data_IF_864437579399
#
_entry.id   IF_864437579399
#
_cell.length_a   1.000
_cell.length_b   1.000
_cell.length_c   1.000
_cell.angle_alpha   90.00
_cell.angle_beta   90.00
_cell.angle_gamma   90.00
#
_symmetry.space_group_name_H-M   'P 1'
#
loop_
_entity.id
_entity.type
_entity.pdbx_description
1 polymer ?
#
# COMPACT_ATOMS: atom_id res chain seq x y z
N UNK A 1 9.85 -6.68 1.30
CA UNK A 1 9.40 -7.37 0.23
C UNK A 1 7.81 -7.04 -0.15
N UNK A 2 7.21 -7.49 -1.03
CA UNK A 2 6.00 -7.51 -1.63
C UNK A 2 4.76 -8.26 -0.46
N UNK A 3 3.89 -8.16 -0.69
CA UNK A 3 3.49 -9.29 0.26
C UNK A 3 1.83 -9.36 0.03
N UNK A 4 0.76 -10.33 -0.93
CA UNK A 4 -0.08 -10.45 -1.84
C UNK A 4 -1.24 -11.31 -0.66
N UNK A 5 -2.51 -10.46 -0.08
CA UNK A 5 -3.24 -11.09 0.53
C UNK A 5 -4.55 -11.20 -0.11
N UNK A 6 -5.50 -12.57 0.42
CA UNK A 6 -6.71 -12.56 -0.43
C UNK A 6 -7.79 -12.22 0.77
N UNK A 7 -8.61 -12.09 0.84
CA UNK A 7 -10.19 -11.87 1.34
C UNK A 7 -11.09 -12.61 1.61
N UNK A 8 -11.48 -13.56 2.32
CA UNK A 8 -12.20 -14.57 2.58
C UNK A 8 -13.71 -14.10 2.62
N UNK A 9 -14.86 -15.16 2.52
CA UNK A 9 -16.26 -14.29 2.24
C UNK A 9 -16.66 -13.82 3.55
N UNK A 10 -15.92 -14.62 4.95
CA UNK A 10 -15.66 -13.82 6.18
C UNK A 10 -15.71 -12.57 6.11
N UNK A 11 -14.74 -12.00 5.10
CA UNK A 11 -14.24 -10.31 4.98
C UNK A 11 -12.21 -10.73 5.51
N UNK A 12 -12.14 -11.86 5.98
CA UNK A 12 -10.61 -12.33 6.60
C UNK A 12 -9.62 -12.19 5.49
N UNK A 13 -8.10 -11.47 5.75
CA UNK A 13 -7.01 -11.52 4.54
C UNK A 13 -6.15 -12.84 5.12
N UNK A 14 -5.75 -13.01 4.13
CA UNK A 14 -4.83 -14.06 4.30
C UNK A 14 -3.82 -14.25 3.41
N UNK A 15 -2.32 -14.24 3.97
CA UNK A 15 -1.65 -14.22 3.36
C UNK A 15 -1.45 -15.20 1.72
N UNK A 16 -1.45 -14.49 0.65
CA UNK A 16 -1.34 -15.80 -0.56
C UNK A 16 -0.12 -15.61 -0.74
N UNK A 17 0.53 -14.84 -1.50
CA UNK A 17 2.00 -14.82 -1.90
C UNK A 17 3.19 -13.77 -1.19
N UNK A 18 4.45 -13.97 -1.34
CA UNK A 18 5.16 -12.60 -1.09
C UNK A 18 6.15 -12.81 -2.07
N UNK A 19 6.82 -11.40 -2.76
CA UNK A 19 7.76 -11.05 -3.73
C UNK A 19 9.05 -10.50 -2.94
N UNK A 20 10.43 -10.83 -3.00
CA UNK A 20 11.32 -9.62 -3.07
C UNK A 20 11.43 -8.77 -3.71
N UNK A 21 11.03 -7.62 -2.89
CA UNK A 21 11.34 -5.92 -3.99
C UNK A 21 12.69 -5.90 -4.65
N UNK A 22 13.10 -6.00 -6.01
CA UNK A 22 13.99 -5.77 -6.31
C UNK A 22 14.68 -4.27 -5.79
N UNK A 23 14.14 -3.27 -5.71
CA UNK A 23 14.58 -2.29 -5.77
C UNK A 23 13.68 -0.95 -5.01
N UNK A 24 13.90 -0.16 -4.49
CA UNK A 24 12.92 1.17 -3.78
C UNK A 24 14.04 2.41 -3.50
N UNK A 25 13.85 3.64 -3.50
CA UNK A 25 14.97 4.56 -3.85
C UNK A 25 14.67 5.42 -2.21
N UNK A 26 16.18 5.99 -1.79
CA UNK A 26 15.52 6.80 -0.45
C UNK A 26 15.63 6.37 1.16
N UNK A 27 16.03 5.13 0.66
CA UNK A 27 15.66 5.02 1.93
C UNK A 27 14.32 4.76 3.09
N UNK A 28 14.48 4.85 4.19
CA UNK A 28 12.81 4.98 5.16
C UNK A 28 12.62 6.46 5.41
N UNK A 29 11.22 6.60 5.47
CA UNK A 29 10.58 7.97 5.84
C UNK A 29 9.39 8.07 4.41
N UNK A 30 8.69 9.19 4.64
CA UNK A 30 8.06 9.44 3.29
C UNK A 30 8.88 10.28 2.09
N UNK A 31 8.52 10.31 1.23
CA UNK A 31 8.56 10.81 0.04
C UNK A 31 8.05 12.50 -0.01
N UNK A 32 8.54 13.68 0.09
CA UNK A 32 7.75 14.72 0.39
C UNK A 32 7.57 15.26 -0.96
N UNK A 33 8.74 15.62 -1.64
CA UNK A 33 9.16 16.05 -3.10
C UNK A 33 9.64 15.59 -4.18
N UNK A 34 9.04 16.06 -5.45
CA UNK A 34 9.48 16.02 -6.57
C UNK A 34 11.02 16.07 -6.76
N UNK A 35 11.44 14.48 -7.31
CA UNK A 35 13.15 14.55 -6.98
C UNK A 35 13.51 14.29 -6.01
N UNK A 36 13.20 13.71 -5.07
CA UNK A 36 13.52 13.44 -3.86
C UNK A 36 14.43 12.10 -3.46
N UNK A 37 13.82 11.34 -5.38
CA UNK A 37 14.65 10.12 -5.30
C UNK A 37 14.02 9.14 -4.14
N UNK A 38 12.88 8.84 -4.00
CA UNK A 38 12.58 8.42 -2.43
C UNK A 38 10.95 7.78 -3.23
N UNK A 39 10.88 6.61 -2.54
CA UNK A 39 9.78 5.88 -2.36
C UNK A 39 8.90 6.38 -1.32
N UNK A 40 7.72 6.24 -1.84
CA UNK A 40 6.41 6.89 -0.75
C UNK A 40 6.22 5.62 0.43
N UNK A 41 5.72 6.12 1.59
CA UNK A 41 5.53 5.18 2.84
C UNK A 41 3.78 5.78 2.85
N UNK A 42 3.12 4.98 3.35
CA UNK A 42 1.79 5.14 3.71
C UNK A 42 0.57 4.31 2.97
N UNK A 43 -0.55 4.90 3.13
CA UNK A 43 -1.94 4.27 2.43
C UNK A 43 -2.61 4.74 1.03
N UNK A 44 -2.14 4.07 0.51
CA UNK A 44 -2.65 3.83 -0.90
C UNK A 44 -3.88 2.91 -1.29
N UNK A 45 -4.54 3.72 -2.75
CA UNK A 45 -5.35 2.95 -3.75
C UNK A 45 -4.93 2.44 -4.91
N UNK A 46 -5.53 1.33 -5.88
CA UNK A 46 -4.97 1.49 -6.99
C UNK A 46 -6.43 1.12 -7.69
N UNK A 47 -6.80 1.96 -8.76
CA UNK A 47 -7.85 1.65 -9.55
C UNK A 47 -7.72 0.92 -10.97
N UNK A 48 -8.78 0.76 -11.88
CA UNK A 48 -8.42 0.53 -13.21
C UNK A 48 -7.73 1.34 -13.83
N UNK A 49 -8.00 2.53 -13.46
CA UNK A 49 -7.46 4.11 -14.11
C UNK A 49 -6.08 3.91 -14.25
N UNK A 50 -5.03 3.26 -13.06
CA UNK A 50 -4.21 3.24 -12.68
C UNK A 50 -3.24 2.31 -13.03
N UNK A 51 -3.62 0.77 -13.74
CA UNK A 51 -2.97 -0.06 -14.79
C UNK A 51 -2.08 0.44 -16.01
N UNK A 52 -0.91 0.34 -16.29
CA UNK A 52 -0.31 0.61 -17.29
C UNK A 52 0.21 -0.37 -17.99
N UNK A 53 -0.44 -1.48 -18.69
CA UNK A 53 -0.12 -2.67 -19.33
C UNK A 53 1.15 -2.12 -19.99
N UNK A 54 1.56 -1.12 -21.36
CA UNK A 54 2.33 -0.64 -22.14
C UNK A 54 3.29 -0.13 -21.34
N UNK A 55 3.49 0.15 -20.19
CA UNK A 55 4.83 0.67 -19.49
C UNK A 55 6.10 0.13 -19.95
N UNK A 56 7.02 1.63 -19.86
CA UNK A 56 8.20 0.85 -20.67
C UNK A 56 9.46 0.33 -19.99
N UNK A 57 8.79 0.17 -18.53
CA UNK A 57 9.72 -1.09 -17.28
C UNK A 57 8.89 -2.43 -17.51
N UNK A 58 8.44 -2.89 -18.46
CA UNK A 58 7.31 -4.15 -18.29
C UNK A 58 6.23 -3.46 -17.42
N UNK A 59 5.19 -4.29 -17.98
CA UNK A 59 4.09 -3.91 -16.94
C UNK A 59 3.94 -3.44 -15.43
N UNK A 60 3.06 -2.36 -15.28
CA UNK A 60 3.08 -1.52 -13.78
C UNK A 60 1.95 -0.85 -14.23
N UNK A 61 1.99 -0.68 -12.26
CA UNK A 61 0.45 0.04 -11.97
C UNK A 61 0.97 1.56 -10.95
N UNK A 62 -0.18 2.68 -11.02
CA UNK A 62 0.64 3.66 -10.27
C UNK A 62 -0.12 3.46 -8.91
N UNK A 63 0.56 3.92 -7.78
CA UNK A 63 0.34 3.99 -5.94
C UNK A 63 -0.92 4.88 -6.36
N UNK A 64 -1.30 6.72 -6.80
CA UNK A 64 -1.65 7.13 -6.72
C UNK A 64 -1.20 8.15 -5.78
N UNK A 65 0.34 8.20 -5.78
CA UNK A 65 0.85 9.44 -4.78
C UNK A 65 0.77 10.65 -5.57
N UNK A 66 -0.14 12.03 -5.17
CA UNK A 66 0.18 11.96 -3.65
C UNK A 66 -1.17 11.72 -3.83
N UNK A 67 -1.82 11.10 -2.10
CA UNK A 67 -2.58 10.69 -1.61
C UNK A 67 -3.31 12.13 -0.71
N UNK A 68 -4.30 11.82 -0.52
CA UNK A 68 -4.65 13.14 0.63
C UNK A 68 -4.12 13.69 1.92
N UNK A 69 -3.28 12.81 2.81
CA UNK A 69 -1.89 13.28 3.74
C UNK A 69 -1.10 13.33 2.94
N UNK A 70 -0.67 13.15 1.43
CA UNK A 70 0.61 13.73 1.34
C UNK A 70 0.40 15.36 1.09
N UNK A 71 -1.03 15.18 0.00
CA UNK A 71 -1.73 16.71 -0.25
C UNK A 71 -1.48 18.06 0.87
N UNK A 72 -2.46 16.99 1.55
CA UNK A 72 -2.04 17.77 2.84
C UNK A 72 -1.07 18.45 3.73
N UNK A 73 -0.01 17.74 3.27
CA UNK A 73 1.11 18.54 3.58
C UNK A 73 2.32 19.47 2.60
N UNK A 74 1.20 19.14 1.41
CA UNK A 74 2.19 20.36 0.58
C UNK A 74 3.13 19.39 -0.46
N UNK A 75 2.85 17.71 -0.09
CA UNK A 75 3.79 17.02 -0.35
C UNK A 75 3.81 17.01 -2.24
N UNK A 76 4.90 16.90 -3.02
CA UNK A 76 4.37 16.98 -4.40
C UNK A 76 5.48 16.05 -5.23
N UNK A 77 5.13 15.31 -6.49
CA UNK A 77 5.40 14.81 -7.30
C UNK A 77 4.30 13.64 -8.00
N UNK A 78 4.65 12.71 -8.81
CA UNK A 78 3.75 11.65 -9.41
C UNK A 78 3.89 10.39 -9.98
N UNK A 79 3.61 9.67 -10.26
CA UNK A 79 3.73 8.75 -10.82
C UNK A 79 5.06 8.05 -10.17
N UNK A 80 4.76 7.33 -9.02
CA UNK A 80 5.15 6.68 -8.31
C UNK A 80 4.42 5.18 -8.43
N UNK A 81 5.17 4.05 -9.19
CA UNK A 81 4.60 3.25 -9.67
C UNK A 81 5.54 2.08 -8.95
N UNK A 82 4.97 0.75 -9.13
CA UNK A 82 5.04 -0.75 -9.07
C UNK A 82 5.01 -1.09 -10.37
N UNK A 83 6.25 -1.42 -10.82
CA UNK A 83 6.84 -1.98 -12.07
C UNK A 83 7.91 -2.84 -12.21
N UNK A 84 8.25 -3.46 -13.69
CA UNK A 84 9.05 -4.62 -13.90
C UNK A 84 10.34 -3.90 -13.72
N UNK A 85 11.75 -4.99 -14.52
CA UNK A 85 12.63 -4.75 -14.53
C UNK A 85 13.37 -4.84 -12.70
N UNK A 86 14.31 -3.99 -12.45
CA UNK A 86 15.38 -3.82 -11.43
C UNK A 86 15.86 -2.22 -11.15
N UNK A 87 15.55 -1.62 -11.83
CA UNK A 87 16.17 -0.24 -11.63
C UNK A 87 15.00 1.30 -11.39
N UNK A 88 14.76 1.34 -9.98
CA UNK A 88 14.22 2.54 -9.83
C UNK A 88 14.89 3.83 -9.54
N UNK A 89 13.65 4.99 -9.72
CA UNK A 89 14.36 6.27 -9.39
C UNK A 89 13.35 7.11 -8.29
N UNK A 90 12.83 6.17 -7.46
CA UNK A 90 11.54 6.51 -6.31
C UNK A 90 10.21 5.42 -6.56
N UNK A 91 10.23 4.52 -7.06
CA UNK A 91 9.58 3.58 -7.45
C UNK A 91 9.58 2.11 -6.96
N UNK A 92 8.95 1.71 -6.58
CA UNK A 92 9.10 0.36 -5.94
C UNK A 92 9.02 -1.03 -7.84
N UNK A 93 10.32 -1.52 -7.96
CA UNK A 93 11.06 -2.16 -8.63
C UNK A 93 11.11 -3.63 -8.43
N UNK A 94 9.78 -4.54 -9.45
CA UNK A 94 10.07 -5.59 -8.88
C UNK A 94 10.46 -6.68 -10.57
N UNK A 95 10.98 -7.64 -10.15
CA UNK A 95 11.58 -8.78 -11.54
C UNK A 95 10.64 -8.98 -12.36
N UNK A 96 10.23 -8.79 -13.86
CA UNK A 96 9.55 -8.83 -14.80
C UNK A 96 8.61 -9.92 -14.52
N UNK A 97 9.25 -10.78 -14.16
CA UNK A 97 8.37 -12.21 -13.85
C UNK A 97 7.56 -12.03 -12.34
N UNK A 98 8.00 -11.50 -11.54
CA UNK A 98 6.88 -10.89 -10.24
C UNK A 98 5.79 -9.81 -10.54
N UNK A 99 6.43 -8.82 -11.56
CA UNK A 99 5.49 -7.97 -11.15
C UNK A 99 4.12 -8.53 -13.02
N UNK A 100 4.80 -9.44 -13.39
CA UNK A 100 3.87 -10.28 -14.32
C UNK A 100 2.53 -10.97 -13.60
N UNK A 101 3.16 -11.23 -12.49
CA UNK A 101 2.35 -12.07 -11.36
C UNK A 101 1.64 -11.26 -11.02
N UNK A 102 2.07 -10.07 -9.97
CA UNK A 102 1.44 -9.30 -9.45
C UNK A 102 0.11 -8.44 -10.37
N UNK A 103 0.57 -8.25 -11.24
CA UNK A 103 -0.08 -7.16 -12.52
C UNK A 103 -1.56 -8.34 -12.81
N UNK A 104 -1.09 -9.24 -13.07
CA UNK A 104 -2.45 -9.50 -13.39
C UNK A 104 -3.17 -10.34 -12.17
N UNK A 105 -2.80 -10.44 -10.97
CA UNK A 105 -3.95 -10.59 -9.99
C UNK A 105 -4.22 -9.25 -9.35
N UNK A 106 -4.12 -8.08 -9.49
CA UNK A 106 -4.44 -6.76 -9.84
C UNK A 106 -5.53 -6.30 -10.88
N UNK A 107 -5.38 -6.85 -11.75
CA UNK A 107 -5.68 -6.30 -12.98
C UNK A 107 -6.72 -7.55 -12.87
N UNK A 108 -7.13 -9.10 -12.56
CA UNK A 108 -8.15 -9.76 -12.54
C UNK A 108 -8.69 -9.23 -11.49
N UNK A 109 -8.47 -8.95 -10.09
CA UNK A 109 -9.60 -8.26 -9.06
C UNK A 109 -10.24 -7.23 -9.97
N UNK A 110 -9.48 -6.24 -10.16
CA UNK A 110 -10.38 -4.90 -10.78
C UNK A 110 -10.99 -5.44 -11.53
N UNK A 111 -10.79 -6.26 -12.43
CA UNK A 111 -11.65 -6.19 -14.05
C UNK A 111 -12.88 -7.21 -13.67
N UNK A 112 -12.80 -7.85 -12.46
CA UNK A 112 -14.07 -9.12 -12.01
C UNK A 112 -14.32 -8.50 -10.42
N UNK A 113 -14.82 -7.09 -10.58
CA UNK A 113 -15.84 -6.39 -9.57
C UNK A 113 -14.94 -5.78 -8.47
N UNK A 114 -13.93 -5.73 -8.34
CA UNK A 114 -12.83 -5.06 -7.06
C UNK A 114 -12.87 -3.56 -7.78
N UNK A 115 -14.05 -2.64 -6.60
CA UNK A 115 -13.45 -1.52 -7.42
C UNK A 115 -11.90 -0.84 -7.24
N UNK A 116 -11.33 -1.22 -6.27
CA UNK A 116 -10.07 -0.71 -5.96
C UNK A 116 -9.43 -1.72 -5.35
N UNK A 117 -8.10 -1.56 -5.08
CA UNK A 117 -7.07 -2.36 -4.11
C UNK A 117 -5.81 -1.42 -3.45
N UNK A 118 -6.58 -1.86 -1.85
CA UNK A 118 -5.74 -1.13 -1.10
C UNK A 118 -3.99 -1.85 -0.72
N UNK A 119 -3.32 -0.87 -1.18
CA UNK A 119 -1.51 -0.55 -0.75
C UNK A 119 -1.29 -0.13 0.46
N UNK A 120 -0.43 -0.88 1.42
CA UNK A 120 -0.33 -0.13 2.50
C UNK A 120 1.20 -0.93 2.79
N UNK A 121 1.63 0.83 2.81
CA UNK A 121 3.40 0.91 2.61
C UNK A 121 4.21 1.33 3.95
N UNK A 122 4.77 0.16 4.54
CA UNK A 122 5.06 0.44 5.98
C UNK A 122 6.94 0.50 5.85
N UNK A 123 7.76 1.26 6.65
CA UNK A 123 8.85 1.36 6.68
C UNK A 123 9.61 -0.21 6.71
N UNK A 124 8.95 -0.77 8.00
CA UNK A 124 9.48 -1.85 8.17
C UNK A 124 8.16 -2.78 9.17
N UNK A 125 8.69 -4.31 9.44
CA UNK A 125 7.74 -4.77 10.80
C UNK A 125 7.11 -3.53 11.78
N UNK A 126 6.05 -2.88 11.68
CA UNK A 126 5.70 -2.25 13.25
C UNK A 126 5.77 -2.43 14.14
N UNK A 127 5.93 -3.53 14.96
CA UNK A 127 6.10 -4.14 15.75
C UNK A 127 6.65 -3.27 16.82
N UNK A 128 6.15 -3.20 18.05
CA UNK A 128 6.51 -2.47 19.34
C UNK A 128 8.57 -2.52 19.24
N UNK A 129 9.11 -3.80 19.33
CA UNK A 129 10.41 -3.70 19.15
C UNK A 129 11.19 -2.88 18.48
N UNK A 130 10.44 -2.81 17.28
CA UNK A 130 10.96 -2.61 15.55
C UNK A 130 10.70 -0.63 15.71
N UNK A 131 9.73 -0.47 16.51
CA UNK A 131 9.33 1.09 17.04
C UNK A 131 10.30 1.80 17.50
N UNK A 132 10.48 1.14 18.64
CA UNK A 132 11.50 1.33 19.61
C UNK A 132 13.02 1.35 19.38
N UNK A 133 13.43 0.64 18.51
CA UNK A 133 14.82 0.87 17.44
C UNK A 133 15.16 1.98 17.12
N UNK A 134 13.85 2.03 16.11
CA UNK A 134 13.68 3.47 15.54
C UNK A 134 13.43 4.74 16.18
N UNK A 135 13.18 4.82 17.50
CA UNK A 135 12.56 5.72 18.61
C UNK A 135 13.30 7.41 18.42
N UNK A 136 14.43 7.15 18.01
CA UNK A 136 15.02 8.45 17.32
C UNK A 136 15.50 9.13 15.81
N UNK A 137 14.47 8.54 15.49
CA UNK A 137 14.80 8.40 13.78
C UNK A 137 13.84 9.73 13.84
N UNK A 138 14.14 10.91 12.72
CA UNK A 138 13.67 12.32 12.53
C UNK A 138 11.87 11.68 11.92
N UNK A 139 11.48 10.47 11.39
CA UNK A 139 10.30 10.15 10.87
C UNK A 139 9.34 9.38 11.84
N UNK A 140 9.91 9.32 13.29
CA UNK A 140 9.22 8.15 14.38
C UNK A 140 7.67 8.37 14.43
N UNK A 141 7.88 10.32 14.03
CA UNK A 141 6.14 10.30 14.63
C UNK A 141 5.41 10.54 13.79
N UNK A 142 5.72 10.33 12.19
CA UNK A 142 5.11 9.85 10.73
C UNK A 142 4.68 7.98 11.50
N UNK A 143 5.48 7.71 11.52
CA UNK A 143 5.60 6.33 11.90
C UNK A 143 4.78 5.81 12.89
N UNK A 144 4.52 6.29 14.00
CA UNK A 144 3.67 6.95 14.87
C UNK A 144 2.48 6.25 14.58
N UNK A 145 1.92 7.20 13.45
CA UNK A 145 0.65 7.43 12.74
C UNK A 145 0.09 6.24 11.53
N UNK A 146 1.24 5.40 11.38
CA UNK A 146 1.04 3.99 10.54
C UNK A 146 0.88 3.13 11.31
N UNK A 147 1.64 2.77 12.52
CA UNK A 147 1.59 1.91 13.50
C UNK A 147 0.30 1.18 13.64
N UNK A 148 -0.74 2.02 14.03
CA UNK A 148 -1.89 1.25 14.62
C UNK A 148 -2.75 0.58 13.74
N UNK A 149 -2.88 0.81 12.32
CA UNK A 149 -3.29 0.38 11.21
C UNK A 149 -2.43 -1.03 11.04
N UNK A 150 -1.20 -1.54 10.72
CA UNK A 150 -0.35 -2.29 10.97
C UNK A 150 -0.76 -3.13 12.08
N UNK A 151 -0.97 -3.02 13.25
CA UNK A 151 -0.87 -3.57 14.18
C UNK A 151 -2.77 -4.50 14.29
N UNK A 152 -3.43 -3.14 13.90
CA UNK A 152 -4.83 -4.18 13.64
C UNK A 152 -4.69 -5.06 12.73
N UNK A 153 -4.28 -4.86 11.52
CA UNK A 153 -4.41 -5.78 10.50
C UNK A 153 -3.68 -6.99 10.72
N UNK A 154 -2.81 -7.23 11.59
CA UNK A 154 -1.95 -8.03 12.04
C UNK A 154 -2.55 -8.70 13.11
N UNK A 155 -3.63 -7.98 13.97
CA UNK A 155 -4.10 -9.27 15.06
C UNK A 155 -5.42 -9.53 14.25
N UNK A 156 -6.05 -9.30 13.30
CA UNK A 156 -7.40 -9.27 13.17
C UNK A 156 -7.66 -10.17 11.63
N UNK A 157 -6.44 -9.59 10.86
CA UNK A 157 -6.76 -9.83 9.90
C UNK A 157 -7.78 -9.19 8.74
N UNK A 158 -7.63 -7.99 9.66
CA UNK A 158 -8.87 -7.27 9.08
C UNK A 158 -7.80 -6.05 8.25
N UNK A 159 -8.71 -5.11 7.49
CA UNK A 159 -8.11 -3.74 6.89
C UNK A 159 -8.70 -2.65 7.90
N UNK A 160 -7.70 -1.94 8.37
CA UNK A 160 -8.70 -0.45 9.09
C UNK A 160 -9.08 0.15 8.19
N UNK A 161 -9.98 1.18 8.97
CA UNK A 161 -9.92 2.10 8.10
C UNK A 161 -9.39 3.48 8.31
N UNK A 162 -9.02 4.23 7.53
CA UNK A 162 -7.79 5.53 7.05
C UNK A 162 -8.72 6.38 6.99
N UNK A 163 -8.40 7.48 8.16
CA UNK A 163 -9.41 8.48 7.56
C UNK A 163 -7.94 9.63 7.51
N UNK A 164 -8.13 10.80 7.20
CA UNK A 164 -6.93 12.22 7.40
C UNK A 164 -8.12 13.10 7.99
N UNK A 165 -7.66 13.41 8.91
CA UNK A 165 -7.89 14.76 9.90
C UNK A 165 -7.26 15.66 10.48
N UNK A 166 -7.24 16.82 10.55
CA UNK A 166 -5.91 18.29 10.62
C UNK A 166 -4.42 17.24 10.15
N UNK A 167 -4.43 16.65 9.05
CA UNK A 167 -3.58 16.60 8.34
C UNK A 167 -2.78 15.27 9.20
N UNK A 168 -3.14 14.49 9.75
CA UNK A 168 -2.91 12.89 10.49
C UNK A 168 -3.52 11.96 10.15
N UNK A 169 -2.88 10.56 9.79
CA UNK A 169 -3.79 9.65 9.66
C UNK A 169 -4.29 9.44 11.22
N UNK A 170 -5.46 8.43 10.84
CA UNK A 170 -6.46 8.40 11.85
C UNK A 170 -6.83 7.28 11.75
N UNK A 171 -7.02 6.25 12.19
CA UNK A 171 -6.90 4.65 12.20
C UNK A 171 -8.54 4.29 13.30
N UNK A 172 -9.32 3.32 12.65
CA UNK A 172 -10.75 3.27 13.27
C UNK A 172 -10.36 2.26 13.33
N UNK A 173 -10.23 1.28 14.37
CA UNK A 173 -9.70 -0.15 14.27
C UNK A 173 -11.96 -0.91 14.31
N UNK A 174 -12.83 -0.15 14.70
CA UNK A 174 -14.19 -0.16 13.92
C UNK A 174 -14.33 -0.15 12.63
N UNK A 175 -14.05 -1.01 11.31
CA UNK A 175 -15.15 -0.96 10.65
C UNK A 175 -16.58 -0.49 10.99
N UNK A 176 -16.83 0.33 10.49
CA UNK A 176 -18.55 0.84 10.70
C UNK A 176 -19.34 -0.18 10.25
N UNK A 177 -19.82 -1.00 11.27
CA UNK A 177 -21.10 -2.03 11.05
C UNK A 177 -22.68 -0.86 10.72
N UNK A 178 -22.38 0.22 9.56
CA UNK A 178 -23.66 0.57 9.48
C UNK A 178 -24.50 0.25 8.15
N UNK A 179 -25.52 -0.32 8.48
CA UNK A 179 -26.35 -0.80 7.55
C UNK A 179 -26.47 0.40 6.09
N UNK A 180 -26.58 -0.17 5.15
CA UNK A 180 -26.67 0.12 4.05
C UNK A 180 -27.22 -1.08 3.21
N UNK A 181 -28.97 -1.21 2.78
CA UNK A 181 -29.74 -2.71 2.22
C UNK A 181 -29.11 -3.48 1.51
N UNK A 182 -29.39 -4.58 1.50
CA UNK A 182 -28.66 -6.01 0.24
C UNK A 182 -28.66 -5.33 -1.04
N UNK A 183 -27.55 -5.77 -1.92
CA UNK A 183 -27.47 -6.59 -3.15
C UNK A 183 -26.20 -7.09 -3.36
N UNK A 184 -26.54 -8.60 -3.68
CA UNK A 184 -25.55 -9.40 -3.26
C UNK A 184 -24.67 -9.19 -4.72
N UNK A 185 -23.01 -9.11 -4.56
CA UNK A 185 -22.68 -10.26 -5.06
C UNK A 185 -20.77 -9.80 -4.42
N UNK A 186 -20.75 -11.30 -3.64
CA UNK A 186 -19.41 -11.08 -3.32
C UNK A 186 -18.10 -11.72 -3.95
N UNK A 187 -17.19 -11.42 -4.36
CA UNK A 187 -15.75 -11.93 -4.82
C UNK A 187 -14.84 -11.32 -4.06
N UNK A 188 -13.70 -11.62 -3.17
CA UNK A 188 -12.33 -11.40 -3.22
C UNK A 188 -11.78 -10.11 -3.47
N UNK A 189 -11.28 -9.68 -2.12
CA UNK A 189 -10.85 -8.18 -2.53
C UNK A 189 -8.95 -8.82 -2.25
N UNK A 190 -8.46 -8.65 -2.26
CA UNK A 190 -6.66 -8.42 -2.54
C UNK A 190 -6.03 -7.50 -1.76
N UNK A 191 -5.22 -7.61 -0.42
CA UNK A 191 -4.54 -6.45 -0.30
C UNK A 191 -2.48 -6.42 -0.13
N UNK A 192 -1.90 -5.38 -0.06
CA UNK A 192 -0.86 -5.01 -0.07
C UNK A 192 -0.32 -4.93 1.07
N UNK A 193 0.46 -5.56 2.04
CA UNK A 193 0.87 -5.26 3.38
C UNK A 193 2.59 -5.25 2.90
N UNK A 194 3.67 -4.41 3.52
CA UNK A 194 4.83 -4.63 3.45
C UNK A 194 5.40 -4.41 4.97
N UNK A 195 6.31 -5.96 5.11
CA UNK A 195 6.93 -6.16 6.19
C UNK A 195 8.59 -6.69 5.67
N UNK A 196 9.60 -6.27 7.22
CA UNK A 196 10.92 -6.47 7.47
C UNK A 196 10.75 -7.39 8.75
#
# INVERSE_FOLDING_TARGET
MLELYTKNEKGLFSLFKSYPICHFSGGLGPKKRQGDLKSPEGFYRITRSQLKPDSKYYRAFNLGFPNKYDQAHGYTGAYLMVHGGCKSIGCYAMTDRYINEIYRYVENALQNGQYEIQVNIYPFKMTSNKMNHHRNSRYYTFWRQLQPAYEYFTKTNQLPVIHIQQGQYLVNQFPNHQSSPATADERLQYALTKME
#
